data_IF_070206276261
#
_entry.id   IF_070206276261
#
_cell.length_a   1.000
_cell.length_b   1.000
_cell.length_c   1.000
_cell.angle_alpha   90.00
_cell.angle_beta   90.00
_cell.angle_gamma   90.00
#
_symmetry.space_group_name_H-M   'P 1'
#
loop_
_entity.id
_entity.type
_entity.pdbx_description
1 polymer ?
#
# COMPACT_ATOMS: atom_id res chain seq x y z
N UNK A 1 -18.84 -65.94 37.76
CA UNK A 1 -19.89 -66.73 37.02
C UNK A 1 -21.27 -64.92 37.78
N UNK A 2 -21.23 -63.67 36.63
CA UNK A 2 -22.07 -63.27 37.15
C UNK A 2 -22.69 -62.52 35.90
N UNK A 3 -24.32 -62.40 36.38
CA UNK A 3 -25.54 -62.76 35.56
C UNK A 3 -25.52 -61.23 35.08
N UNK A 4 -25.99 -61.15 33.87
CA UNK A 4 -26.74 -59.82 32.66
C UNK A 4 -28.14 -59.38 33.00
N UNK A 5 -28.36 -58.56 33.06
CA UNK A 5 -29.56 -57.80 33.18
C UNK A 5 -29.85 -57.20 32.23
N UNK A 6 -30.73 -57.41 30.94
CA UNK A 6 -31.26 -56.40 30.21
C UNK A 6 -31.93 -55.07 30.63
N UNK A 7 -32.02 -54.22 29.91
CA UNK A 7 -33.03 -53.57 29.54
C UNK A 7 -32.90 -52.48 28.00
N UNK A 8 -34.02 -51.47 27.31
CA UNK A 8 -33.77 -51.57 26.39
C UNK A 8 -33.87 -50.08 25.92
N UNK A 9 -33.64 -50.35 24.64
CA UNK A 9 -33.46 -49.11 23.15
C UNK A 9 -34.82 -48.35 23.61
N UNK A 10 -34.76 -46.60 23.33
CA UNK A 10 -35.71 -45.55 22.93
C UNK A 10 -35.82 -45.78 21.25
N UNK A 11 -36.58 -46.27 20.86
CA UNK A 11 -37.49 -45.74 19.54
C UNK A 11 -37.20 -44.39 18.95
N UNK A 12 -36.70 -43.38 18.49
CA UNK A 12 -37.73 -41.86 17.92
C UNK A 12 -37.83 -42.29 16.47
N UNK A 13 -39.24 -42.75 16.35
CA UNK A 13 -39.78 -42.69 14.65
C UNK A 13 -39.69 -41.33 13.88
N UNK A 14 -39.65 -41.71 13.03
CA UNK A 14 -39.21 -40.47 11.81
C UNK A 14 -40.99 -40.91 11.16
N UNK A 15 -41.37 -39.77 11.35
CA UNK A 15 -42.71 -39.40 10.25
C UNK A 15 -42.24 -37.86 9.25
N UNK A 16 -42.33 -38.30 7.82
CA UNK A 16 -42.84 -37.53 6.83
C UNK A 16 -44.63 -37.61 6.66
N UNK A 17 -44.86 -36.51 6.11
CA UNK A 17 -44.46 -35.29 4.89
C UNK A 17 -45.27 -34.36 5.01
N UNK A 18 -45.16 -33.39 4.47
CA UNK A 18 -45.94 -32.58 3.21
C UNK A 18 -45.17 -31.49 2.60
N UNK A 19 -45.98 -31.61 1.55
CA UNK A 19 -45.61 -30.26 0.28
C UNK A 19 -46.61 -29.18 0.42
N UNK A 20 -45.81 -28.34 0.16
CA UNK A 20 -46.58 -27.12 -0.95
C UNK A 20 -45.52 -25.77 -1.38
N UNK A 21 -45.77 -25.49 -2.68
CA UNK A 21 -45.35 -24.35 -2.87
C UNK A 21 -44.07 -23.61 -3.01
N UNK A 22 -43.05 -23.98 -4.19
CA UNK A 22 -42.47 -23.13 -4.68
C UNK A 22 -42.88 -21.68 -5.49
N UNK A 23 -41.93 -20.70 -5.19
CA UNK A 23 -42.07 -19.32 -6.18
C UNK A 23 -40.44 -19.62 -6.86
N UNK A 24 -40.73 -19.98 -7.67
CA UNK A 24 -39.09 -19.63 -8.68
C UNK A 24 -38.99 -17.84 -8.30
N UNK A 25 -37.84 -17.61 -8.10
CA UNK A 25 -37.40 -16.51 -8.30
C UNK A 25 -36.08 -16.47 -8.83
N UNK A 26 -35.94 -15.96 -10.21
CA UNK A 26 -34.87 -16.54 -11.36
C UNK A 26 -33.62 -15.20 -10.00
N UNK A 27 -32.30 -16.17 -10.61
CA UNK A 27 -30.81 -15.74 -10.13
C UNK A 27 -30.55 -15.14 -11.25
N UNK A 28 -31.00 -13.69 -11.45
CA UNK A 28 -30.56 -12.52 -12.39
C UNK A 28 -28.67 -12.31 -12.43
N UNK A 29 -27.95 -13.06 -13.46
CA UNK A 29 -26.94 -12.91 -13.76
C UNK A 29 -26.11 -11.65 -14.02
N UNK A 30 -24.74 -11.23 -13.02
CA UNK A 30 -24.32 -10.20 -12.81
C UNK A 30 -23.36 -9.99 -14.35
N UNK A 31 -23.68 -9.80 -15.88
CA UNK A 31 -22.90 -9.57 -17.18
C UNK A 31 -23.72 -9.27 -17.87
N UNK A 32 -24.83 -8.16 -17.69
CA UNK A 32 -25.14 -7.24 -18.35
C UNK A 32 -25.08 -5.92 -17.46
N UNK A 33 -24.02 -4.91 -17.09
CA UNK A 33 -24.05 -3.81 -16.87
C UNK A 33 -22.99 -3.05 -17.34
N UNK A 34 -22.30 -3.45 -18.17
CA UNK A 34 -20.87 -2.96 -19.09
C UNK A 34 -21.21 -2.11 -20.87
N UNK A 35 -22.23 -1.93 -21.61
CA UNK A 35 -22.58 -1.85 -22.59
C UNK A 35 -22.66 -0.01 -22.68
N UNK A 36 -23.32 0.49 -21.44
CA UNK A 36 -23.76 1.71 -21.35
C UNK A 36 -22.95 2.81 -21.77
N UNK A 37 -22.20 2.99 -21.21
CA UNK A 37 -20.93 3.67 -21.32
C UNK A 37 -20.24 4.24 -22.37
N UNK A 38 -20.01 3.43 -23.33
CA UNK A 38 -19.13 3.37 -23.99
C UNK A 38 -19.34 4.29 -25.37
N UNK A 39 -20.49 4.86 -25.43
CA UNK A 39 -20.95 5.71 -26.87
C UNK A 39 -21.14 7.38 -26.35
N UNK A 40 -20.81 7.65 -25.08
CA UNK A 40 -20.50 9.33 -25.06
C UNK A 40 -19.50 10.31 -25.15
N UNK A 41 -18.63 10.07 -25.44
CA UNK A 41 -17.03 10.07 -25.62
C UNK A 41 -16.39 9.81 -27.34
N UNK A 42 -16.77 10.05 -28.09
CA UNK A 42 -16.40 10.11 -29.65
C UNK A 42 -16.81 11.67 -30.47
N UNK A 43 -17.13 12.71 -29.81
CA UNK A 43 -16.96 13.64 -30.81
C UNK A 43 -16.58 14.98 -30.32
N UNK A 44 -15.45 15.48 -29.76
CA UNK A 44 -15.16 16.51 -30.30
C UNK A 44 -13.88 17.09 -30.74
N UNK A 45 -13.83 17.36 -32.17
CA UNK A 45 -13.07 18.03 -33.46
C UNK A 45 -12.60 19.51 -32.93
N UNK A 46 -11.95 19.67 -32.89
CA UNK A 46 -11.54 21.18 -32.42
C UNK A 46 -11.24 22.60 -34.01
N UNK A 47 -11.69 23.01 -33.71
CA UNK A 47 -11.45 23.73 -35.33
C UNK A 47 -10.36 24.74 -35.31
N UNK A 48 -9.74 24.33 -36.83
CA UNK A 48 -8.43 25.63 -37.11
C UNK A 48 -9.37 26.85 -37.55
N UNK A 49 -8.88 27.94 -37.11
CA UNK A 49 -8.78 29.36 -38.17
C UNK A 49 -7.70 29.87 -37.33
N UNK A 50 -6.59 30.65 -37.72
CA UNK A 50 -5.89 31.90 -38.91
C UNK A 50 -6.15 32.68 -38.60
N UNK A 51 -5.02 33.61 -39.52
CA UNK A 51 -4.81 35.12 -39.07
C UNK A 51 -3.50 35.03 -37.90
N UNK A 52 -2.41 36.25 -38.51
CA UNK A 52 -1.51 36.60 -39.36
C UNK A 52 -1.02 37.65 -39.11
N UNK A 53 -0.12 38.10 -39.88
CA UNK A 53 0.43 39.14 -39.63
C UNK A 53 2.04 39.48 -40.28
N UNK A 54 2.18 39.81 -41.35
CA UNK A 54 3.75 40.31 -42.40
C UNK A 54 4.53 40.67 -41.09
N UNK A 55 6.04 40.70 -41.16
CA UNK A 55 6.80 42.14 -41.99
C UNK A 55 8.51 41.33 -42.08
N UNK A 56 8.85 41.64 -43.65
CA UNK A 56 10.53 40.91 -43.86
C UNK A 56 11.39 42.09 -43.04
N UNK A 57 12.28 42.41 -44.16
CA UNK A 57 12.98 41.94 -45.58
C UNK A 57 14.60 41.23 -45.49
N UNK A 58 14.74 40.65 -46.77
CA UNK A 58 15.59 40.70 -47.72
C UNK A 58 17.09 40.93 -47.12
N UNK A 59 18.43 40.07 -47.38
CA UNK A 59 19.35 40.18 -48.09
C UNK A 59 19.94 39.45 -49.40
N UNK A 60 20.03 39.69 -50.32
CA UNK A 60 20.81 39.27 -51.44
C UNK A 60 22.32 39.18 -51.32
N UNK A 61 22.71 38.30 -52.23
CA UNK A 61 24.51 38.30 -52.34
C UNK A 61 25.00 36.83 -52.32
N UNK A 62 25.04 36.29 -53.68
CA UNK A 62 25.96 36.00 -54.68
C UNK A 62 27.53 35.24 -54.27
N UNK A 63 27.85 34.49 -55.15
CA UNK A 63 27.34 34.04 -56.61
C UNK A 63 29.17 33.60 -56.91
N UNK A 64 29.36 32.36 -57.47
CA UNK A 64 30.43 32.08 -58.30
C UNK A 64 31.91 31.10 -57.53
N UNK A 65 32.19 29.70 -57.70
CA UNK A 65 32.63 29.53 -58.82
C UNK A 65 32.91 27.81 -58.94
N UNK A 66 32.76 27.11 -59.61
CA UNK A 66 33.50 25.72 -60.13
C UNK A 66 34.47 26.19 -61.30
N UNK A 67 35.51 25.29 -61.82
CA UNK A 67 35.43 23.58 -61.50
C UNK A 67 37.36 23.38 -61.12
N UNK A 68 37.63 22.35 -61.31
CA UNK A 68 37.30 21.03 -61.84
C UNK A 68 38.42 20.03 -61.47
N UNK A 69 38.01 18.48 -61.61
CA UNK A 69 38.59 17.53 -62.20
C UNK A 69 39.91 16.93 -60.88
N UNK A 70 39.99 15.83 -60.93
CA UNK A 70 40.62 14.56 -61.30
C UNK A 70 40.31 13.07 -60.33
N UNK A 71 40.25 11.87 -61.20
CA UNK A 71 39.33 10.81 -60.72
C UNK A 71 40.41 10.16 -59.54
N UNK A 72 39.87 8.92 -59.20
CA UNK A 72 40.10 7.44 -58.57
C UNK A 72 39.12 6.72 -58.30
N UNK A 73 39.28 5.48 -57.95
CA UNK A 73 38.44 4.60 -58.16
C UNK A 73 38.55 4.23 -56.44
N UNK A 74 37.16 3.83 -55.56
CA UNK A 74 37.19 2.79 -54.72
C UNK A 74 35.68 2.53 -54.03
N UNK A 75 35.51 1.03 -54.35
CA UNK A 75 34.21 0.66 -53.61
C UNK A 75 34.55 0.66 -52.03
N UNK A 76 32.99 0.64 -51.70
CA UNK A 76 32.32 0.01 -50.25
C UNK A 76 31.36 0.95 -49.92
N UNK A 77 30.01 -0.09 -49.81
CA UNK A 77 28.64 0.31 -48.99
C UNK A 77 28.84 0.99 -47.85
N UNK A 78 28.07 1.88 -47.42
CA UNK A 78 27.16 2.26 -45.96
C UNK A 78 26.26 3.03 -46.13
N UNK A 79 24.76 3.02 -46.36
CA UNK A 79 23.67 3.81 -46.28
C UNK A 79 24.24 4.54 -44.81
N UNK A 80 23.93 6.37 -44.93
CA UNK A 80 23.82 6.96 -43.89
C UNK A 80 23.04 6.98 -42.41
N UNK A 81 23.46 7.26 -41.80
CA UNK A 81 23.15 7.38 -40.16
C UNK A 81 22.59 8.69 -40.56
N UNK A 82 21.51 9.06 -40.33
CA UNK A 82 20.50 9.95 -40.13
C UNK A 82 21.02 10.78 -38.47
N UNK A 83 20.87 12.00 -38.14
CA UNK A 83 20.51 12.70 -36.58
C UNK A 83 19.12 12.62 -36.36
N UNK A 84 19.29 12.43 -35.27
CA UNK A 84 17.80 12.46 -34.71
C UNK A 84 18.08 12.99 -32.86
N UNK A 85 17.84 14.20 -33.31
CA UNK A 85 17.84 15.31 -32.09
C UNK A 85 16.39 14.65 -30.64
N UNK A 86 17.60 14.42 -29.17
CA UNK A 86 16.32 13.81 -28.48
C UNK A 86 16.21 15.07 -27.08
N UNK A 87 15.67 15.94 -26.90
CA UNK A 87 15.50 16.82 -25.97
C UNK A 87 14.82 16.21 -25.06
N UNK A 88 14.86 16.85 -23.65
CA UNK A 88 14.34 16.69 -22.49
C UNK A 88 13.73 15.78 -22.23
N UNK A 89 13.30 14.98 -20.51
CA UNK A 89 13.76 15.73 -19.43
C UNK A 89 13.36 15.41 -18.35
N UNK A 90 13.61 14.50 -17.39
CA UNK A 90 13.25 13.98 -15.80
C UNK A 90 14.44 13.98 -14.68
N UNK A 91 14.77 15.43 -14.64
CA UNK A 91 15.73 15.46 -13.18
C UNK A 91 14.21 15.62 -12.11
N UNK A 92 14.72 14.54 -11.39
CA UNK A 92 14.06 14.27 -9.66
C UNK A 92 15.48 15.26 -8.98
N UNK A 93 14.73 16.70 -8.50
CA UNK A 93 15.97 17.39 -7.89
C UNK A 93 15.15 16.75 -6.17
N UNK A 94 16.29 16.62 -5.76
CA UNK A 94 16.30 16.12 -4.15
C UNK A 94 16.26 17.87 -3.49
N UNK A 95 14.83 18.10 -3.34
CA UNK A 95 14.89 19.47 -1.96
C UNK A 95 13.97 18.84 -0.98
N UNK A 96 14.36 18.86 0.50
CA UNK A 96 15.52 19.95 1.18
C UNK A 96 15.80 19.48 2.39
N UNK A 97 16.42 19.04 3.13
CA UNK A 97 16.47 18.74 4.77
C UNK A 97 18.10 19.37 5.19
N UNK A 98 17.98 20.77 5.37
CA UNK A 98 18.91 21.66 6.00
C UNK A 98 17.97 23.05 6.73
N UNK A 99 17.93 23.27 8.00
CA UNK A 99 18.12 23.96 8.64
C UNK A 99 17.41 24.22 10.09
N UNK A 100 17.61 23.55 11.31
CA UNK A 100 17.27 23.99 12.62
C UNK A 100 18.23 23.72 13.63
N UNK A 101 19.85 24.13 13.54
CA UNK A 101 20.41 23.91 14.47
C UNK A 101 20.06 25.35 15.05
N UNK A 102 19.62 25.51 16.67
CA UNK A 102 19.95 26.82 17.94
C UNK A 102 18.68 25.40 18.76
N UNK A 103 19.28 26.17 19.91
CA UNK A 103 20.69 26.53 21.22
C UNK A 103 20.54 25.99 22.24
N UNK A 104 21.95 25.36 22.94
CA UNK A 104 22.33 24.58 23.99
C UNK A 104 22.59 25.66 24.53
N UNK A 105 21.64 26.66 25.65
CA UNK A 105 22.96 27.17 27.03
C UNK A 105 22.12 27.04 28.51
N UNK A 106 23.04 26.32 29.44
CA UNK A 106 22.52 26.02 30.55
C UNK A 106 21.67 26.78 31.69
N UNK A 107 21.17 26.36 32.64
CA UNK A 107 21.37 26.84 33.92
C UNK A 107 20.75 26.28 35.15
N UNK A 108 21.32 25.76 36.15
CA UNK A 108 20.64 26.06 37.66
C UNK A 108 19.99 24.85 38.40
N UNK A 109 20.28 24.06 39.06
CA UNK A 109 19.95 23.51 39.97
C UNK A 109 19.29 24.53 41.32
N UNK A 110 18.10 24.28 41.85
CA UNK A 110 17.40 24.01 43.23
C UNK A 110 16.87 23.12 43.83
N UNK A 111 17.43 22.85 45.10
CA UNK A 111 16.73 22.35 45.97
C UNK A 111 15.29 21.15 46.37
N UNK A 112 15.70 20.58 47.50
CA UNK A 112 15.00 19.01 47.96
C UNK A 112 14.37 19.93 49.07
N UNK A 113 12.81 19.03 49.02
CA UNK A 113 11.96 19.09 50.13
C UNK A 113 11.99 17.56 50.76
N UNK A 114 11.73 17.26 52.12
CA UNK A 114 11.14 16.20 52.64
C UNK A 114 10.15 15.76 52.57
N UNK A 115 9.53 14.18 52.94
CA UNK A 115 8.74 13.46 52.87
C UNK A 115 7.78 13.76 54.16
N UNK A 116 6.92 13.88 53.59
CA UNK A 116 5.16 13.71 54.39
C UNK A 116 4.56 12.82 53.75
N UNK A 117 4.31 11.59 54.68
CA UNK A 117 2.95 10.98 54.98
C UNK A 117 2.72 9.43 53.92
N UNK A 118 3.22 8.40 54.13
CA UNK A 118 2.54 7.22 54.21
C UNK A 118 0.79 7.32 53.78
N UNK A 119 0.35 7.31 52.97
CA UNK A 119 -1.02 6.89 52.21
C UNK A 119 -1.04 6.05 51.21
N UNK A 120 -1.76 4.66 51.66
CA UNK A 120 -1.60 3.70 49.98
C UNK A 120 -1.93 4.83 48.87
N UNK A 121 -1.48 4.83 47.93
CA UNK A 121 -1.31 4.99 46.88
C UNK A 121 -2.82 3.91 46.33
N UNK A 122 -3.41 4.01 46.13
CA UNK A 122 -4.30 3.50 45.42
C UNK A 122 -3.76 3.56 43.80
N UNK A 123 -2.81 2.45 43.54
CA UNK A 123 -2.71 2.43 41.79
C UNK A 123 -3.92 1.86 41.61
N UNK A 124 -4.31 3.15 41.14
CA UNK A 124 -4.83 3.19 39.91
C UNK A 124 -4.04 2.42 38.66
N UNK A 125 -3.87 0.97 38.25
CA UNK A 125 -2.74 0.59 37.51
C UNK A 125 -2.94 1.34 36.39
N UNK A 126 -2.39 2.27 36.07
CA UNK A 126 -2.22 2.94 34.48
C UNK A 126 -2.09 1.79 33.35
N UNK A 127 -3.37 1.50 33.30
CA UNK A 127 -3.09 0.77 31.71
C UNK A 127 -2.53 1.11 30.75
N UNK A 128 -1.38 -0.05 30.50
CA UNK A 128 -0.51 0.35 29.27
C UNK A 128 -1.05 1.17 28.24
N UNK A 129 -0.57 1.92 28.02
CA UNK A 129 -1.08 2.90 26.85
C UNK A 129 -0.99 2.21 25.36
N UNK A 130 -1.63 1.99 24.67
CA UNK A 130 -2.05 1.41 23.63
C UNK A 130 -0.62 1.89 22.13
N UNK A 131 -0.11 1.28 22.14
CA UNK A 131 0.48 1.77 20.87
C UNK A 131 0.22 0.76 19.48
N UNK A 132 0.07 2.04 18.37
CA UNK A 132 0.68 1.63 16.83
C UNK A 132 1.43 1.63 16.23
N UNK A 133 2.43 1.05 16.01
CA UNK A 133 3.72 1.26 14.77
C UNK A 133 2.99 0.79 13.38
N UNK A 134 3.56 1.60 12.18
CA UNK A 134 3.41 1.60 11.02
C UNK A 134 4.44 1.62 10.36
N UNK A 135 5.28 0.71 9.86
CA UNK A 135 6.25 0.53 9.09
C UNK A 135 6.26 0.29 7.53
N UNK A 136 6.83 1.00 6.99
CA UNK A 136 6.51 0.60 5.56
C UNK A 136 6.82 1.58 4.47
N UNK A 137 5.85 1.25 3.06
CA UNK A 137 6.11 2.39 2.11
C UNK A 137 4.71 2.72 2.29
N UNK A 138 4.19 3.58 1.16
CA UNK A 138 3.35 4.75 0.29
C UNK A 138 2.21 4.09 1.14
N UNK A 139 1.35 2.38 0.87
CA UNK A 139 0.20 2.45 1.46
C UNK A 139 -0.08 2.72 3.07
N UNK A 140 1.34 2.96 3.92
CA UNK A 140 0.50 3.60 5.38
C UNK A 140 1.17 5.54 5.55
N UNK A 141 2.31 5.62 4.27
CA UNK A 141 2.50 7.29 4.07
C UNK A 141 2.08 7.46 3.15
N UNK A 142 0.31 7.48 2.77
CA UNK A 142 -0.34 7.82 1.78
C UNK A 142 -0.88 9.37 2.19
N UNK A 143 -0.81 10.29 3.25
CA UNK A 143 -1.12 11.00 3.49
C UNK A 143 -1.57 12.47 2.75
N UNK A 144 -0.16 12.68 1.87
CA UNK A 144 0.03 13.49 0.81
C UNK A 144 -0.75 13.08 -0.23
N UNK A 145 -1.26 11.97 -0.50
CA UNK A 145 -2.05 11.32 -1.61
C UNK A 145 -3.44 11.86 -1.58
N UNK A 146 -3.68 12.34 -0.54
CA UNK A 146 -5.47 12.56 -0.33
C UNK A 146 -5.01 13.61 0.59
N UNK A 147 -6.82 14.59 -0.24
CA UNK A 147 -6.94 15.79 0.17
C UNK A 147 -7.64 16.39 1.75
N UNK A 148 -7.17 15.02 2.66
CA UNK A 148 -7.29 15.22 3.96
C UNK A 148 -6.24 14.91 5.03
N UNK A 149 -5.09 14.29 4.21
CA UNK A 149 -4.06 13.91 5.16
C UNK A 149 -3.82 13.26 6.06
N UNK A 150 -5.16 12.15 5.80
CA UNK A 150 -5.59 10.97 6.68
C UNK A 150 -4.71 9.90 5.98
N UNK A 151 -3.96 8.93 6.95
CA UNK A 151 -3.81 7.92 6.80
C UNK A 151 -4.14 6.37 7.50
N UNK A 152 -4.26 5.13 7.15
CA UNK A 152 -4.61 4.09 7.46
C UNK A 152 -4.69 3.65 9.10
N UNK A 153 -3.34 4.38 9.55
CA UNK A 153 -2.93 4.03 10.91
C UNK A 153 -4.07 5.05 12.11
N UNK A 154 -3.49 5.94 11.40
CA UNK A 154 -4.46 7.40 11.98
C UNK A 154 -6.09 7.27 12.03
N UNK A 155 -6.88 6.61 10.99
CA UNK A 155 -8.25 6.23 11.49
C UNK A 155 -9.19 4.70 11.81
N UNK A 156 -7.40 3.83 11.83
CA UNK A 156 -7.58 2.66 12.71
C UNK A 156 -7.21 3.67 14.41
N UNK A 157 -6.60 4.30 14.98
CA UNK A 157 -6.72 4.52 15.88
C UNK A 157 -7.52 5.25 16.93
N UNK A 158 -8.10 5.99 15.59
CA UNK A 158 -8.87 6.94 15.61
C UNK A 158 -10.17 7.44 14.47
N UNK A 159 -11.35 6.72 14.19
CA UNK A 159 -11.90 7.31 13.19
C UNK A 159 -12.50 8.73 13.03
N UNK A 160 -12.33 9.33 11.43
CA UNK A 160 -13.30 10.05 11.43
C UNK A 160 -14.49 9.78 11.04
N UNK A 161 -15.94 9.83 11.97
CA UNK A 161 -17.17 9.70 11.82
C UNK A 161 -17.77 10.51 10.46
N UNK A 162 -17.18 11.68 10.29
CA UNK A 162 -17.76 12.71 9.51
C UNK A 162 -17.18 12.13 7.86
N UNK A 163 -16.21 11.45 7.70
CA UNK A 163 -15.77 11.46 6.79
C UNK A 163 -15.52 9.89 6.10
N UNK A 164 -16.15 8.73 7.94
CA UNK A 164 -16.17 7.16 7.25
C UNK A 164 -17.49 6.94 8.02
N UNK A 165 -18.51 7.25 8.06
CA UNK A 165 -19.70 6.99 9.15
C UNK A 165 -19.66 5.56 9.74
N UNK A 166 -19.60 4.19 8.60
CA UNK A 166 -19.51 3.23 8.48
C UNK A 166 -18.91 2.66 9.48
N UNK A 167 -18.02 3.66 9.61
CA UNK A 167 -17.07 2.77 11.29
C UNK A 167 -16.71 3.49 12.29
N UNK A 168 -18.16 4.16 12.46
CA UNK A 168 -18.34 4.54 13.63
C UNK A 168 -18.41 3.67 15.11
N UNK A 169 -17.43 3.91 16.15
CA UNK A 169 -17.25 3.12 17.14
C UNK A 169 -16.38 1.87 17.08
N UNK A 170 -16.16 1.88 15.32
CA UNK A 170 -15.31 0.88 14.67
C UNK A 170 -13.58 1.23 15.03
N UNK A 171 -12.98 1.85 15.88
CA UNK A 171 -11.59 1.92 15.95
C UNK A 171 -11.16 1.62 17.42
N UNK A 172 -9.81 1.55 17.56
CA UNK A 172 -9.26 1.23 18.36
C UNK A 172 -9.39 2.01 19.91
N UNK A 173 -9.57 3.35 19.63
CA UNK A 173 -10.23 4.42 20.54
C UNK A 173 -11.49 3.74 21.59
N UNK A 174 -12.35 3.64 20.05
CA UNK A 174 -13.48 2.99 20.94
C UNK A 174 -13.84 1.83 21.23
N UNK A 175 -13.08 0.67 20.74
CA UNK A 175 -12.82 -0.79 21.38
C UNK A 175 -12.27 -0.17 22.52
N UNK A 176 -11.77 0.36 23.00
CA UNK A 176 -10.89 0.49 24.10
C UNK A 176 -11.94 1.33 25.41
N UNK A 177 -12.57 1.26 25.18
CA UNK A 177 -13.57 2.23 25.92
C UNK A 177 -12.87 3.41 26.04
N UNK A 178 -12.69 4.42 25.02
CA UNK A 178 -12.28 6.00 24.98
C UNK A 178 -11.04 6.40 25.37
N UNK A 179 -10.48 5.30 25.30
CA UNK A 179 -8.53 5.46 25.44
C UNK A 179 -7.69 5.49 24.93
N UNK A 180 -6.70 6.87 25.01
CA UNK A 180 -5.80 7.19 23.92
C UNK A 180 -5.16 6.40 23.44
N UNK A 181 -4.68 6.38 21.83
CA UNK A 181 -3.91 5.29 20.99
C UNK A 181 -2.86 5.63 20.38
N UNK A 182 -1.61 5.81 20.73
CA UNK A 182 -0.32 6.51 20.40
C UNK A 182 -0.11 5.75 19.20
N UNK A 183 -0.01 6.89 17.88
CA UNK A 183 0.36 6.41 16.43
C UNK A 183 2.00 6.46 16.51
N UNK A 184 2.82 5.38 15.80
CA UNK A 184 3.52 5.67 15.73
C UNK A 184 4.61 5.72 14.23
N UNK A 185 3.89 6.31 13.69
CA UNK A 185 4.18 6.34 12.16
C UNK A 185 5.60 6.57 11.74
N UNK A 186 6.70 5.47 10.95
CA UNK A 186 7.61 5.60 10.18
C UNK A 186 7.83 4.84 9.31
N UNK A 187 6.94 4.69 8.30
CA UNK A 187 6.67 4.38 7.14
C UNK A 187 6.73 5.40 5.92
N UNK A 188 7.55 5.38 5.13
CA UNK A 188 8.09 5.98 4.25
C UNK A 188 7.92 6.00 2.64
N UNK A 189 7.16 7.07 2.11
CA UNK A 189 6.75 6.84 0.22
C UNK A 189 7.82 6.46 -0.67
N UNK A 190 8.10 5.17 -0.83
CA UNK A 190 8.66 4.83 -2.00
C UNK A 190 9.85 3.46 -1.09
N UNK A 191 9.56 3.63 0.04
CA UNK A 191 10.34 2.53 0.82
C UNK A 191 10.56 1.44 0.48
N UNK A 192 11.88 0.21 0.46
CA UNK A 192 11.81 -0.74 0.03
C UNK A 192 12.12 -2.14 1.16
N UNK A 193 12.14 -3.13 0.86
CA UNK A 193 12.79 -3.98 2.12
C UNK A 193 13.54 -3.40 2.97
N UNK A 194 14.89 -2.91 1.78
CA UNK A 194 15.91 -2.87 2.69
C UNK A 194 16.06 -1.78 3.32
N UNK A 195 14.69 -0.70 3.38
CA UNK A 195 14.83 0.40 4.34
C UNK A 195 14.15 -0.02 5.22
N UNK A 196 13.44 -1.36 5.94
CA UNK A 196 12.82 -1.66 7.14
C UNK A 196 13.67 -1.79 8.38
N UNK A 197 14.93 -2.21 8.12
CA UNK A 197 15.75 -2.02 9.05
C UNK A 197 15.88 -0.47 9.88
N UNK A 198 16.07 -0.02 8.78
CA UNK A 198 16.16 1.73 9.30
C UNK A 198 14.86 1.58 10.42
N UNK A 199 13.49 1.85 9.45
CA UNK A 199 12.62 2.23 10.01
C UNK A 199 12.56 1.74 11.52
N UNK A 200 12.71 0.28 11.52
CA UNK A 200 12.89 -0.74 12.71
C UNK A 200 13.78 0.23 13.76
N UNK A 201 14.50 1.00 13.81
CA UNK A 201 15.60 1.06 14.42
C UNK A 201 15.55 2.61 15.10
N UNK A 202 14.57 3.26 14.46
CA UNK A 202 14.21 4.68 15.09
C UNK A 202 13.81 4.74 16.27
N UNK A 203 13.16 3.72 16.97
CA UNK A 203 12.15 3.22 17.85
C UNK A 203 12.17 2.10 18.22
N UNK A 204 12.34 1.93 19.91
CA UNK A 204 12.35 0.41 20.59
C UNK A 204 10.46 0.14 20.61
N UNK A 205 10.56 -1.16 20.27
CA UNK A 205 9.21 -1.28 19.74
C UNK A 205 8.69 -2.15 20.79
N UNK A 206 7.61 -1.63 21.59
CA UNK A 206 7.54 -2.93 22.92
C UNK A 206 6.25 -3.89 22.40
N UNK A 207 6.51 -4.78 23.65
CA UNK A 207 5.49 -6.07 23.21
C UNK A 207 4.29 -6.22 23.45
N UNK A 208 4.09 -4.87 23.82
CA UNK A 208 2.40 -4.99 24.03
C UNK A 208 1.82 -3.95 23.03
N UNK A 209 2.55 -3.76 22.04
CA UNK A 209 2.64 -2.75 20.55
C UNK A 209 1.83 -3.53 19.49
N UNK A 210 0.75 -2.70 19.14
CA UNK A 210 0.29 -3.63 17.74
C UNK A 210 1.19 -2.90 16.48
N UNK A 211 1.82 -3.29 15.70
CA UNK A 211 2.85 -3.19 14.89
C UNK A 211 1.95 -3.71 13.18
N UNK A 212 1.80 -2.84 12.00
CA UNK A 212 1.47 -2.94 10.83
C UNK A 212 3.23 -2.96 9.87
N UNK A 213 2.68 -3.31 9.38
CA UNK A 213 4.09 -3.45 8.09
C UNK A 213 3.58 -3.45 6.62
N UNK A 214 3.81 -2.80 5.37
CA UNK A 214 3.27 -2.89 4.31
C UNK A 214 4.75 -2.76 3.27
N UNK A 215 5.31 -3.54 2.88
CA UNK A 215 6.45 -3.46 2.10
C UNK A 215 6.30 -4.88 0.46
N UNK A 216 6.95 -4.15 -0.12
CA UNK A 216 7.16 -5.08 -1.44
C UNK A 216 6.76 -5.00 -2.43
N UNK A 217 6.00 -3.47 -2.71
CA UNK A 217 5.42 -2.89 -3.91
C UNK A 217 6.55 -2.07 -4.38
N UNK A 218 7.03 -1.61 -4.23
CA UNK A 218 8.60 -0.52 -4.33
C UNK A 218 9.89 -1.72 -4.91
N UNK A 219 9.72 -2.90 -4.18
CA UNK A 219 10.63 -4.08 -4.75
C UNK A 219 10.21 -4.24 -6.11
N UNK A 220 9.17 -4.86 -5.84
CA UNK A 220 8.46 -5.71 -6.83
C UNK A 220 8.72 -4.33 -8.55
N UNK A 221 8.10 -3.50 -8.09
CA UNK A 221 8.22 -2.09 -9.07
C UNK A 221 9.80 -1.82 -9.84
N UNK A 222 11.08 -1.88 -9.15
CA UNK A 222 12.30 -1.99 -8.93
C UNK A 222 12.83 -3.09 -9.89
N UNK A 223 12.44 -4.10 -9.38
CA UNK A 223 12.97 -5.39 -10.10
C UNK A 223 12.10 -5.45 -11.82
N UNK A 224 10.89 -4.99 -12.10
CA UNK A 224 10.19 -5.44 -13.02
C UNK A 224 10.80 -5.11 -14.42
N UNK A 225 11.23 -3.86 -14.53
CA UNK A 225 12.21 -3.26 -15.74
C UNK A 225 13.50 -4.20 -16.39
N UNK A 226 14.66 -4.55 -15.29
CA UNK A 226 15.56 -5.52 -15.63
C UNK A 226 15.17 -7.11 -15.64
N UNK A 227 13.74 -7.64 -15.15
CA UNK A 227 13.68 -8.48 -15.24
C UNK A 227 14.18 -9.91 -13.82
N UNK A 228 15.14 -9.02 -13.70
CA UNK A 228 16.31 -10.16 -12.81
C UNK A 228 15.71 -10.31 -11.63
N UNK A 229 15.67 -12.01 -11.57
CA UNK A 229 15.39 -12.76 -10.06
C UNK A 229 16.15 -12.12 -9.00
N UNK A 230 17.54 -11.52 -9.57
CA UNK A 230 18.47 -11.09 -8.78
C UNK A 230 18.21 -10.21 -7.83
N UNK A 231 17.25 -9.29 -8.28
CA UNK A 231 17.03 -8.18 -7.33
C UNK A 231 15.88 -8.67 -6.13
N UNK A 232 14.86 -9.23 -6.61
CA UNK A 232 14.37 -10.20 -5.83
C UNK A 232 14.84 -11.29 -4.98
N UNK A 233 16.38 -11.76 -4.80
CA UNK A 233 16.86 -13.03 -4.12
C UNK A 233 17.49 -12.37 -2.90
N UNK A 234 17.29 -11.06 -2.79
CA UNK A 234 17.43 -10.24 -1.23
C UNK A 234 16.34 -10.10 -0.61
N UNK A 235 14.98 -10.16 -1.06
CA UNK A 235 13.54 -9.46 -0.93
C UNK A 235 13.63 -10.79 1.00
N UNK A 236 13.98 -12.19 0.08
CA UNK A 236 13.19 -13.22 1.49
C UNK A 236 14.01 -12.50 2.84
N UNK A 237 15.23 -12.81 2.42
CA UNK A 237 16.37 -12.33 3.76
C UNK A 237 16.02 -10.96 4.34
N UNK A 238 15.82 -10.13 3.86
CA UNK A 238 15.70 -8.52 4.41
C UNK A 238 14.03 -8.58 5.55
N UNK A 239 13.07 -9.12 3.96
CA UNK A 239 11.82 -9.19 4.94
C UNK A 239 11.84 -10.39 6.46
N UNK A 240 12.59 -11.33 5.99
CA UNK A 240 13.15 -12.02 7.44
C UNK A 240 13.38 -11.74 8.57
N UNK A 241 14.28 -10.83 8.57
CA UNK A 241 15.34 -10.30 9.24
C UNK A 241 14.84 -9.22 10.64
N UNK A 242 13.77 -8.60 9.14
CA UNK A 242 12.84 -7.39 9.98
C UNK A 242 11.54 -8.16 10.80
N UNK A 243 10.99 -9.06 10.46
CA UNK A 243 9.72 -9.66 10.91
C UNK A 243 10.04 -9.81 12.30
N UNK A 244 11.72 -10.88 12.24
CA UNK A 244 11.94 -11.66 13.16
C UNK A 244 12.57 -10.81 14.42
N UNK A 245 12.74 -9.19 14.09
CA UNK A 245 12.78 -8.34 14.81
C UNK A 245 11.30 -7.72 15.82
N UNK A 246 10.98 -8.13 14.97
CA UNK A 246 9.28 -7.60 15.46
C UNK A 246 8.14 -8.67 15.99
N UNK A 247 8.90 -10.26 15.96
CA UNK A 247 8.41 -10.83 16.25
C UNK A 247 7.73 -11.12 18.18
N UNK A 248 7.89 -10.22 18.70
CA UNK A 248 7.45 -9.78 20.08
C UNK A 248 6.25 -9.50 19.81
N UNK A 249 6.33 -8.85 19.23
CA UNK A 249 4.76 -7.82 19.50
C UNK A 249 3.38 -8.49 18.63
N UNK A 250 2.68 -7.91 18.73
CA UNK A 250 1.27 -8.04 17.84
C UNK A 250 1.79 -7.77 16.26
N UNK A 251 2.33 -8.46 15.72
CA UNK A 251 2.51 -8.42 14.35
C UNK A 251 1.59 -8.57 13.25
N UNK A 252 1.26 -7.80 12.26
CA UNK A 252 0.12 -7.83 10.88
C UNK A 252 1.13 -7.46 9.81
N UNK A 253 0.81 -8.51 9.07
CA UNK A 253 1.99 -7.47 7.61
C UNK A 253 0.74 -7.96 6.69
N UNK A 254 0.88 -6.82 5.82
CA UNK A 254 0.26 -6.98 4.57
C UNK A 254 0.75 -7.38 3.22
N UNK A 255 0.18 -8.12 2.66
CA UNK A 255 0.61 -8.42 0.98
C UNK A 255 0.53 -7.32 0.11
N UNK A 256 1.06 -7.27 -0.68
CA UNK A 256 0.91 -6.15 -2.46
C UNK A 256 -0.25 -6.61 -2.77
N UNK A 257 -1.19 -5.57 -3.36
CA UNK A 257 -2.20 -5.38 -4.03
C UNK A 257 -2.05 -5.47 -5.27
N UNK A 258 -3.06 -5.92 -6.04
CA UNK A 258 -2.86 -5.51 -7.56
C UNK A 258 -3.62 -4.46 -8.04
N UNK A 259 -3.01 -3.52 -8.64
CA UNK A 259 -3.62 -2.50 -8.87
C UNK A 259 -4.05 -2.39 -10.33
N UNK A 260 -3.80 -3.63 -10.78
CA UNK A 260 -4.65 -3.86 -12.14
C UNK A 260 -6.09 -4.42 -12.38
N UNK A 261 -6.18 -5.07 -10.69
CA UNK A 261 -7.37 -5.48 -10.89
C UNK A 261 -7.42 -7.00 -10.89
N UNK A 262 -6.52 -7.80 -11.54
CA UNK A 262 -6.21 -8.87 -12.73
C UNK A 262 -6.78 -8.66 -14.05
N UNK A 263 -6.52 -7.62 -14.17
CA UNK A 263 -7.34 -7.61 -15.62
C UNK A 263 -5.90 -7.09 -16.78
N UNK A 264 -5.48 -7.88 -17.04
CA UNK A 264 -4.36 -7.79 -18.51
C UNK A 264 -4.20 -6.31 -18.92
N UNK A 265 -5.39 -6.08 -19.45
CA UNK A 265 -5.26 -4.48 -20.51
C UNK A 265 -5.02 -3.08 -19.76
N UNK A 266 -4.91 -3.86 -18.56
CA UNK A 266 -4.78 -2.38 -17.67
C UNK A 266 -3.69 -2.31 -17.13
N UNK A 267 -2.50 -2.70 -18.44
CA UNK A 267 -1.23 -2.67 -17.78
C UNK A 267 -0.07 -0.92 -17.69
N UNK A 268 -0.27 -0.81 -16.64
CA UNK A 268 0.23 0.70 -16.66
C UNK A 268 2.10 0.29 -16.11
N UNK A 269 2.64 -0.57 -16.14
CA UNK A 269 3.97 -0.71 -15.85
C UNK A 269 4.76 -1.06 -17.25
N UNK A 270 3.89 -1.14 -18.24
CA UNK A 270 4.58 -1.24 -19.61
C UNK A 270 5.73 -2.71 -20.07
N UNK A 271 5.61 -3.34 -19.20
CA UNK A 271 6.25 -4.75 -19.45
C UNK A 271 5.33 -6.17 -19.56
N UNK A 272 5.82 -7.28 -19.88
CA UNK A 272 4.18 -8.47 -20.21
C UNK A 272 3.93 -8.77 -19.22
N UNK A 273 2.01 -8.77 -19.05
CA UNK A 273 1.60 -8.70 -17.93
C UNK A 273 1.45 -10.24 -17.66
N UNK A 274 1.88 -11.28 -18.04
CA UNK A 274 2.26 -12.41 -17.15
C UNK A 274 3.36 -12.51 -16.42
N UNK A 275 4.34 -11.73 -16.43
CA UNK A 275 5.84 -11.96 -16.28
C UNK A 275 5.59 -10.60 -14.69
N UNK A 276 4.68 -9.40 -15.19
CA UNK A 276 4.50 -8.56 -13.64
C UNK A 276 3.71 -9.29 -12.90
N UNK A 277 2.76 -10.61 -13.26
CA UNK A 277 2.01 -11.37 -12.14
C UNK A 277 2.32 -12.53 -11.99
N UNK A 278 3.89 -12.73 -12.49
CA UNK A 278 4.43 -14.02 -12.02
C UNK A 278 5.21 -13.28 -10.95
N UNK A 279 6.19 -11.94 -10.91
CA UNK A 279 7.01 -11.55 -9.82
C UNK A 279 6.12 -11.29 -9.09
N UNK A 280 4.74 -10.47 -9.19
CA UNK A 280 3.95 -10.36 -7.98
C UNK A 280 3.39 -11.30 -7.42
N UNK A 281 3.27 -12.29 -7.92
CA UNK A 281 2.63 -13.71 -6.99
C UNK A 281 4.17 -14.22 -5.62
N UNK A 282 5.12 -14.11 -6.68
CA UNK A 282 6.57 -14.49 -6.04
C UNK A 282 6.40 -13.62 -4.88
N UNK A 283 6.16 -12.17 -4.66
CA UNK A 283 6.55 -11.56 -3.76
C UNK A 283 5.77 -11.63 -2.35
N UNK A 284 4.46 -12.10 -3.08
CA UNK A 284 2.90 -12.27 -1.98
C UNK A 284 3.39 -13.25 -1.30
N UNK A 285 3.99 -14.55 -2.15
CA UNK A 285 4.17 -15.83 -1.34
C UNK A 285 5.37 -15.74 -0.43
N UNK A 286 6.39 -15.06 -0.17
CA UNK A 286 7.36 -15.15 0.05
C UNK A 286 6.86 -14.05 1.37
N UNK A 287 6.25 -13.07 1.19
CA UNK A 287 5.77 -12.34 2.91
C UNK A 287 4.93 -13.31 3.21
N UNK A 288 3.81 -14.09 2.69
CA UNK A 288 3.21 -14.93 3.66
C UNK A 288 3.96 -16.32 4.43
N UNK A 289 4.80 -16.52 3.32
CA UNK A 289 5.77 -17.42 4.07
C UNK A 289 6.54 -16.69 5.33
N UNK A 290 7.20 -15.90 5.43
CA UNK A 290 7.77 -15.21 6.26
C UNK A 290 7.07 -14.60 7.33
N UNK A 291 5.74 -14.21 7.20
CA UNK A 291 4.80 -14.12 8.02
C UNK A 291 4.33 -15.02 8.75
N UNK A 292 4.06 -16.10 8.06
CA UNK A 292 3.69 -17.78 8.87
C UNK A 292 4.99 -18.10 10.00
N UNK A 293 6.18 -17.70 8.81
CA UNK A 293 7.42 -18.44 10.05
C UNK A 293 7.70 -17.62 11.46
N UNK A 294 7.29 -16.16 11.59
CA UNK A 294 7.86 -15.50 13.00
C UNK A 294 6.17 -15.55 13.55
N UNK A 295 4.61 -16.21 13.41
CA UNK A 295 3.66 -16.39 13.98
C UNK A 295 3.02 -15.09 13.70
N UNK A 296 3.40 -14.34 12.96
CA UNK A 296 2.49 -13.17 12.35
C UNK A 296 1.20 -13.31 11.65
N UNK A 297 0.64 -12.40 12.08
CA UNK A 297 -1.12 -12.22 11.22
C UNK A 297 -0.40 -11.70 9.78
N UNK A 298 -0.96 -12.41 8.67
CA UNK A 298 -1.06 -12.09 7.39
C UNK A 298 -2.47 -11.26 7.13
N UNK A 299 -2.63 -9.68 6.55
CA UNK A 299 -3.18 -9.02 6.15
C UNK A 299 -3.71 -9.52 4.59
N UNK A 300 -4.59 -9.78 3.77
CA UNK A 300 -4.75 -9.81 2.40
C UNK A 300 -5.48 -8.65 1.89
N UNK A 301 -4.65 -7.67 1.75
CA UNK A 301 -5.17 -6.18 1.18
C UNK A 301 -4.92 -6.91 -0.30
N UNK A 302 -4.13 -8.08 -0.90
CA UNK A 302 -4.28 -8.54 -2.45
C UNK A 302 -5.77 -8.69 -3.09
N UNK A 303 -6.44 -9.66 -2.20
CA UNK A 303 -7.67 -10.50 -2.44
C UNK A 303 -9.11 -9.51 -2.10
N UNK A 304 -8.63 -8.36 -0.81
CA UNK A 304 -9.38 -7.11 -1.14
C UNK A 304 -9.31 -6.57 -1.87
N UNK A 305 -8.23 -6.49 -2.71
CA UNK A 305 -8.24 -4.95 -3.32
C UNK A 305 -8.80 -6.06 -4.79
N UNK A 306 -8.07 -6.43 -5.38
CA UNK A 306 -8.85 -7.54 -6.55
C UNK A 306 -10.23 -7.33 -6.84
N UNK A 307 -11.26 -7.33 -5.81
CA UNK A 307 -12.59 -6.95 -6.12
C UNK A 307 -13.04 -5.16 -5.56
N UNK A 308 -12.15 -4.37 -5.74
CA UNK A 308 -12.27 -3.19 -5.53
C UNK A 308 -13.06 -2.48 -6.78
N UNK A 309 -12.97 -1.25 -6.16
CA UNK A 309 -13.00 -0.33 -6.77
C UNK A 309 -11.79 0.88 -7.41
N UNK A 310 -11.67 1.34 -8.68
CA UNK A 310 -10.56 2.03 -9.32
C UNK A 310 -10.44 3.32 -8.46
N UNK A 311 -11.54 4.20 -8.02
CA UNK A 311 -11.25 5.15 -6.92
C UNK A 311 -10.52 4.71 -5.48
N UNK A 312 -10.25 3.40 -5.27
CA UNK A 312 -9.49 3.27 -4.76
C UNK A 312 -7.80 3.68 -4.48
N UNK A 313 -7.80 3.88 -5.80
CA UNK A 313 -6.40 4.25 -5.95
C UNK A 313 -6.01 5.54 -6.61
N UNK A 314 -5.32 6.38 -6.28
CA UNK A 314 -4.80 7.26 -7.22
C UNK A 314 -3.42 7.45 -7.46
N UNK A 315 -2.69 8.43 -8.36
CA UNK A 315 -1.33 8.15 -9.07
C UNK A 315 -1.24 6.73 -9.83
N UNK A 316 -2.21 6.02 -9.79
CA UNK A 316 -1.91 4.62 -10.96
C UNK A 316 -1.71 3.56 -9.39
N UNK A 317 -1.35 3.47 -8.24
CA UNK A 317 -0.76 2.56 -7.37
C UNK A 317 -1.00 3.36 -5.94
N UNK A 318 -1.08 4.33 -5.95
CA UNK A 318 -1.07 5.33 -4.37
C UNK A 318 -2.42 5.19 -3.23
N UNK A 319 -2.96 4.65 -2.37
CA UNK A 319 -4.51 4.74 -2.04
C UNK A 319 -4.89 6.30 -1.91
N UNK A 320 -6.02 6.08 -1.98
CA UNK A 320 -6.82 7.62 -2.23
C UNK A 320 -7.37 7.70 -0.45
N UNK A 321 -7.99 8.10 -0.31
CA UNK A 321 -9.00 8.67 0.67
C UNK A 321 -9.95 7.32 1.29
N UNK A 322 -10.25 7.29 0.09
CA UNK A 322 -11.10 5.96 0.27
C UNK A 322 -10.34 4.52 0.36
N UNK A 323 -9.05 4.66 -0.20
CA UNK A 323 -8.56 3.45 -0.43
C UNK A 323 -7.39 3.69 0.77
N UNK A 324 -7.25 4.64 1.37
CA UNK A 324 -6.95 4.31 2.88
C UNK A 324 -7.38 3.78 3.99
N UNK A 325 -9.06 3.94 3.48
CA UNK A 325 -10.00 3.41 4.59
C UNK A 325 -10.22 1.98 4.22
N UNK A 326 -9.98 1.96 3.06
CA UNK A 326 -9.93 -0.30 3.06
C UNK A 326 -9.00 -0.52 3.21
N UNK A 327 -7.73 0.13 3.19
CA UNK A 327 -6.67 -0.60 4.07
C UNK A 327 -6.80 -0.49 5.38
N UNK A 328 -6.95 0.57 6.09
CA UNK A 328 -7.69 0.06 7.35
C UNK A 328 -8.87 -0.92 7.58
N UNK A 329 -9.90 -0.79 7.12
CA UNK A 329 -10.90 -2.23 7.01
C UNK A 329 -10.04 -3.13 7.06
N UNK A 330 -9.18 -3.86 6.53
CA UNK A 330 -8.80 -5.03 6.49
C UNK A 330 -7.94 -5.24 7.26
N UNK A 331 -7.08 -4.17 8.04
CA UNK A 331 -6.03 -4.32 9.53
C UNK A 331 -7.24 -4.30 10.32
N UNK A 332 -8.20 -3.99 11.14
CA UNK A 332 -9.40 -3.57 11.61
C UNK A 332 -9.74 -5.29 11.72
N UNK A 333 -10.54 -5.33 10.60
CA UNK A 333 -10.59 -6.76 10.71
C UNK A 333 -9.91 -7.87 11.42
N UNK A 334 -8.66 -7.87 10.64
CA UNK A 334 -7.44 -8.84 11.52
C UNK A 334 -6.85 -8.21 12.52
N UNK A 335 -6.83 -7.35 13.33
CA UNK A 335 -7.04 -7.29 14.63
C UNK A 335 -7.84 -7.44 15.33
N UNK A 336 -9.16 -7.55 15.22
CA UNK A 336 -10.49 -7.93 15.91
C UNK A 336 -10.31 -8.96 15.69
N UNK A 337 -10.19 -9.97 14.79
CA UNK A 337 -10.33 -11.56 14.80
C UNK A 337 -8.70 -12.06 15.55
N UNK A 338 -7.82 -11.87 15.49
CA UNK A 338 -6.92 -12.33 16.49
C UNK A 338 -6.78 -11.25 18.04
N UNK A 339 -8.26 -10.93 17.90
CA UNK A 339 -8.14 -10.14 19.40
C UNK A 339 -7.33 -9.43 19.78
N UNK A 340 -6.41 -8.87 18.74
CA UNK A 340 -5.07 -8.42 19.85
C UNK A 340 -5.96 -6.54 20.19
N UNK A 341 -6.67 -6.41 19.76
CA UNK A 341 -7.34 -5.39 20.78
C UNK A 341 -7.92 -5.11 22.16
N UNK A 342 -8.28 -6.47 22.72
CA UNK A 342 -9.39 -6.69 23.81
C UNK A 342 -7.78 -6.72 24.88
N UNK A 343 -6.79 -7.12 24.59
CA UNK A 343 -5.54 -7.44 25.59
C UNK A 343 -5.01 -5.47 25.23
N UNK A 344 -5.55 -4.72 24.96
CA UNK A 344 -5.22 -3.70 25.03
C UNK A 344 -5.30 -2.38 26.59
#
# INVERSE_FOLDING_TARGET
MAVQHDRPAIELRVRGSDASARPEHGVLHPARRYEAHRRAVRDRRVPHDRQGEDLGPARQGSAGGRPTRVCARGDAQRSPRSDGSLLRHGQWRRVGQQDRRRELEPHRAVLAVRHVGARRHDRVASRPLAILFAFGDSVFDCGHYNERGVTPQALLARNDDRLFPEFRGRDLWSLRGNKAVTVVHTAVDGATSADLERQISIRSVPREAIVMVSIGGNDLLQALPSLSDAELEAFPRLVRGALERLAHARLFVANVYDPSFGDDFNNFLDVDPATARRAHRRVNQILALETKRVGACLVDLHAHFLSGEPSWFTRQVEPSLTGASEVRRVFLDAIVRTNAAADL
#
